data_IF_793407623532
#
_entry.id   IF_793407623532
#
_cell.length_a   1.000
_cell.length_b   1.000
_cell.length_c   1.000
_cell.angle_alpha   90.00
_cell.angle_beta   90.00
_cell.angle_gamma   90.00
#
_symmetry.space_group_name_H-M   'P 1'
#
loop_
_entity.id
_entity.type
_entity.pdbx_description
1 polymer ?
#
# COMPACT_ATOMS: atom_id res chain seq x y z
N UNK A 1 12.25 -3.84 -22.70
CA UNK A 1 12.26 -3.95 -20.75
C UNK A 1 10.73 -4.24 -20.18
N UNK A 2 9.64 -3.50 -20.76
CA UNK A 2 8.52 -4.34 -20.77
C UNK A 2 8.22 -5.56 -21.61
N UNK A 3 8.58 -5.92 -23.05
CA UNK A 3 8.66 -7.27 -23.22
C UNK A 3 8.70 -8.37 -22.48
N UNK A 4 10.19 -8.15 -21.92
CA UNK A 4 11.01 -9.18 -21.00
C UNK A 4 9.72 -9.25 -19.60
N UNK A 5 8.82 -8.80 -19.57
CA UNK A 5 7.93 -9.47 -18.15
C UNK A 5 6.79 -10.06 -18.59
N UNK A 6 6.59 -9.63 -20.05
CA UNK A 6 5.23 -9.89 -20.99
C UNK A 6 6.01 -11.68 -21.35
N UNK A 7 7.31 -11.94 -21.81
CA UNK A 7 7.27 -13.10 -22.55
C UNK A 7 7.89 -13.94 -20.80
N UNK A 8 8.31 -13.57 -20.19
CA UNK A 8 8.52 -14.17 -18.52
C UNK A 8 7.06 -14.87 -18.03
N UNK A 9 6.17 -13.89 -17.99
CA UNK A 9 4.63 -14.16 -17.44
C UNK A 9 4.31 -15.48 -18.85
N UNK A 10 4.43 -15.11 -20.22
CA UNK A 10 3.80 -16.23 -21.01
C UNK A 10 4.25 -17.61 -20.37
N UNK A 11 5.79 -17.85 -20.63
CA UNK A 11 6.48 -18.92 -20.54
C UNK A 11 5.97 -19.96 -19.04
N UNK A 12 5.70 -19.16 -18.27
CA UNK A 12 5.40 -19.07 -16.61
C UNK A 12 3.78 -19.07 -16.35
N UNK A 13 2.91 -19.11 -17.30
CA UNK A 13 1.26 -18.12 -17.02
C UNK A 13 0.56 -20.26 -16.27
N UNK A 14 1.05 -21.07 -17.12
CA UNK A 14 0.35 -22.47 -16.34
C UNK A 14 0.27 -22.68 -14.94
N UNK A 15 1.75 -22.47 -14.45
CA UNK A 15 2.27 -22.48 -13.20
C UNK A 15 1.50 -20.97 -12.15
N UNK A 16 0.89 -20.15 -12.70
CA UNK A 16 0.80 -18.57 -11.88
C UNK A 16 -0.41 -18.65 -11.67
N UNK A 17 -1.75 -19.58 -13.06
CA UNK A 17 -2.68 -19.99 -12.90
C UNK A 17 -3.51 -20.16 -11.55
N UNK A 18 -4.86 -19.51 -11.33
CA UNK A 18 -5.44 -19.77 -10.20
C UNK A 18 -7.22 -20.11 -9.90
N UNK A 19 -7.53 -20.91 -11.30
CA UNK A 19 -8.84 -21.27 -11.97
C UNK A 19 -9.34 -21.63 -10.40
N UNK A 20 -10.75 -21.03 -10.09
CA UNK A 20 -11.71 -20.98 -9.59
C UNK A 20 -11.39 -20.66 -7.64
N UNK A 21 -10.20 -19.77 -7.51
CA UNK A 21 -9.91 -19.08 -6.54
C UNK A 21 -10.77 -17.97 -6.50
N UNK A 22 -11.48 -17.78 -5.62
CA UNK A 22 -12.55 -16.50 -5.61
C UNK A 22 -11.56 -15.26 -5.23
N UNK A 23 -12.27 -13.88 -5.56
CA UNK A 23 -11.33 -12.76 -5.17
C UNK A 23 -11.76 -12.32 -3.67
N UNK A 24 -12.61 -12.97 -2.85
CA UNK A 24 -12.79 -12.62 -1.73
C UNK A 24 -11.68 -13.21 -0.80
N UNK A 25 -10.33 -12.43 -0.11
CA UNK A 25 -9.27 -12.50 0.42
C UNK A 25 -9.67 -13.87 2.19
N UNK A 26 -9.26 -15.08 1.85
CA UNK A 26 -9.50 -16.05 2.66
C UNK A 26 -9.44 -15.46 4.62
N UNK A 27 -8.57 -14.82 4.64
CA UNK A 27 -7.70 -13.82 5.69
C UNK A 27 -9.16 -12.98 6.45
N UNK A 28 -9.72 -12.29 5.09
CA UNK A 28 -10.56 -10.91 5.37
C UNK A 28 -9.61 -10.00 6.21
N UNK A 29 -8.63 -10.01 5.23
CA UNK A 29 -7.39 -8.62 5.57
C UNK A 29 -7.37 -7.93 4.29
N UNK A 30 -7.49 -6.65 4.57
CA UNK A 30 -6.96 -5.35 3.65
C UNK A 30 -5.20 -5.03 4.25
N UNK A 31 -4.02 -5.34 3.74
CA UNK A 31 -2.90 -4.55 3.72
C UNK A 31 -2.86 -2.93 2.95
N UNK A 32 -2.72 -2.31 3.57
CA UNK A 32 -2.11 -1.23 2.66
C UNK A 32 -0.45 -1.22 2.74
N UNK A 33 0.30 -0.70 2.12
CA UNK A 33 2.05 -0.68 2.01
C UNK A 33 2.50 0.56 1.12
N UNK A 34 3.79 0.30 1.22
CA UNK A 34 4.37 1.00 0.29
C UNK A 34 4.57 0.23 -0.84
N UNK A 35 4.55 0.90 -2.07
CA UNK A 35 4.93 0.53 -3.21
C UNK A 35 6.85 0.08 -3.41
N UNK A 36 7.79 0.48 -2.57
CA UNK A 36 9.04 0.39 -1.96
C UNK A 36 9.61 -1.46 -2.67
N UNK A 37 10.54 -0.95 -3.44
CA UNK A 37 11.21 -2.20 -3.99
C UNK A 37 11.43 -3.42 -3.13
N UNK A 38 11.78 -3.32 -1.91
CA UNK A 38 12.61 -4.03 -1.05
C UNK A 38 11.40 -4.80 0.12
N UNK A 39 10.17 -4.40 -0.07
CA UNK A 39 8.96 -4.94 0.56
C UNK A 39 8.78 -5.94 -0.13
N UNK A 40 8.73 -6.96 0.03
CA UNK A 40 7.79 -8.07 -0.72
C UNK A 40 6.64 -8.97 0.60
N UNK A 41 5.22 -8.53 0.38
CA UNK A 41 4.40 -8.11 1.21
C UNK A 41 3.95 -10.01 1.47
N UNK A 42 4.15 -10.67 0.85
CA UNK A 42 4.05 -12.30 0.90
C UNK A 42 5.15 -12.85 1.93
N UNK A 43 6.47 -12.22 1.98
CA UNK A 43 7.50 -13.05 2.73
C UNK A 43 7.20 -11.66 4.05
N UNK A 44 7.23 -10.60 4.27
CA UNK A 44 6.57 -9.98 5.58
C UNK A 44 5.50 -10.34 6.10
N UNK A 45 4.53 -10.69 5.84
CA UNK A 45 3.64 -11.25 7.00
C UNK A 45 2.93 -12.74 6.24
N UNK A 46 3.80 -13.78 5.78
CA UNK A 46 4.09 -15.06 5.70
C UNK A 46 2.63 -15.33 4.54
N UNK A 47 1.68 -14.99 3.31
CA UNK A 47 0.89 -14.88 3.15
C UNK A 47 0.85 -15.25 1.69
N UNK A 48 0.24 -16.30 1.29
CA UNK A 48 -0.08 -16.83 -0.15
C UNK A 48 -1.33 -15.84 -0.84
N UNK A 49 -1.15 -16.28 -2.37
CA UNK A 49 -2.03 -15.81 -3.12
C UNK A 49 -3.80 -16.25 -2.50
N UNK A 50 -4.81 -15.57 -2.71
CA UNK A 50 -5.87 -15.26 -2.44
C UNK A 50 -5.94 -14.98 -1.06
N UNK A 51 -4.89 -14.63 0.22
CA UNK A 51 -5.37 -14.54 1.85
C UNK A 51 -5.22 -13.31 2.11
N UNK A 52 -5.12 -12.21 1.45
CA UNK A 52 -5.06 -11.41 1.75
C UNK A 52 -5.53 -10.31 0.42
N UNK A 53 -5.91 -8.59 0.54
CA UNK A 53 -5.84 -7.92 -0.59
C UNK A 53 -5.04 -6.95 0.06
N UNK A 54 -3.99 -6.97 -0.88
CA UNK A 54 -2.89 -5.70 -0.77
C UNK A 54 -2.78 -4.72 -1.74
N UNK A 55 -3.00 -3.34 -1.39
CA UNK A 55 -2.54 -1.88 -1.79
C UNK A 55 -1.63 -1.66 -1.65
N UNK A 56 -1.08 -0.78 -2.57
CA UNK A 56 0.24 -0.32 -2.51
C UNK A 56 0.21 0.76 -3.29
N UNK A 57 0.95 1.89 -2.89
CA UNK A 57 1.20 3.19 -2.96
C UNK A 57 2.65 3.76 -2.73
N UNK A 58 2.67 4.83 -3.19
CA UNK A 58 4.19 6.00 -2.31
C UNK A 58 3.27 5.90 -0.90
N UNK A 59 4.43 5.70 -0.21
CA UNK A 59 4.65 5.70 1.40
C UNK A 59 3.42 5.13 1.98
N UNK A 60 2.40 4.26 1.48
CA UNK A 60 1.74 3.56 2.40
C UNK A 60 0.16 4.40 3.02
N UNK A 61 0.19 5.74 2.12
CA UNK A 61 -0.87 6.71 2.58
C UNK A 61 -2.33 6.42 1.71
N UNK A 62 -2.87 6.27 3.23
CA UNK A 62 -4.66 6.62 3.16
C UNK A 62 -4.95 8.03 2.15
N UNK A 63 -4.80 7.53 1.27
CA UNK A 63 -5.46 9.05 -0.14
C UNK A 63 -7.05 8.17 -0.14
N UNK A 64 -7.61 9.18 -1.39
CA UNK A 64 -8.70 9.10 -1.63
C UNK A 64 -9.13 7.67 -2.27
N UNK A 65 -7.82 7.57 -2.97
CA UNK A 65 -8.34 6.15 -3.82
C UNK A 65 -8.48 4.86 -2.94
N UNK A 66 -6.95 5.04 -2.34
CA UNK A 66 -7.05 4.09 -0.75
C UNK A 66 -8.34 3.68 -0.43
N UNK A 67 -8.62 4.67 0.19
CA UNK A 67 -10.56 4.74 0.96
C UNK A 67 -11.51 4.03 -0.20
N UNK A 68 -11.42 4.56 -1.26
CA UNK A 68 -12.44 4.00 -2.58
C UNK A 68 -11.71 2.18 -2.45
N UNK A 69 -10.67 1.95 -2.62
CA UNK A 69 -10.15 0.66 -2.78
C UNK A 69 -10.73 -0.42 -1.37
N UNK A 70 -10.57 0.19 -0.41
CA UNK A 70 -11.04 -0.47 1.12
C UNK A 70 -12.69 -0.66 1.04
N UNK A 71 -13.02 0.14 0.73
CA UNK A 71 -14.56 0.37 0.47
C UNK A 71 -14.85 -0.94 -0.30
N UNK A 72 -14.46 -1.08 -1.43
CA UNK A 72 -14.91 -2.43 -2.12
C UNK A 72 -14.15 -3.22 -1.53
N UNK A 73 -13.34 -3.81 -1.16
CA UNK A 73 -12.55 -4.73 -0.03
C UNK A 73 -13.82 -4.94 0.61
N UNK A 74 -13.74 -4.15 1.69
CA UNK A 74 -14.50 -4.07 2.97
C UNK A 74 -16.29 -4.41 2.72
N UNK A 75 -16.86 -3.84 1.84
CA UNK A 75 -18.28 -4.06 1.41
C UNK A 75 -18.74 -4.85 0.37
N UNK A 76 -17.63 -5.12 -0.02
CA UNK A 76 -17.92 -6.41 -1.35
C UNK A 76 -17.67 -7.54 -1.56
N UNK A 77 -16.01 -7.30 -0.81
CA UNK A 77 -15.64 -8.52 -1.29
C UNK A 77 -15.06 -8.88 0.59
N UNK A 78 -15.69 -8.57 1.37
CA UNK A 78 -15.32 -9.10 2.76
C UNK A 78 -14.10 -9.30 3.64
N UNK A 79 -13.81 -8.25 3.56
CA UNK A 79 -12.88 -8.06 4.51
C UNK A 79 -12.75 -7.23 5.65
N UNK A 80 -12.81 -7.71 7.07
CA UNK A 80 -13.00 -7.38 8.41
C UNK A 80 -11.93 -6.50 9.07
N UNK A 81 -10.82 -6.59 8.46
CA UNK A 81 -10.01 -6.01 9.14
C UNK A 81 -8.51 -5.28 8.05
N UNK A 82 -8.46 -3.78 8.46
CA UNK A 82 -6.75 -2.99 7.67
C UNK A 82 -5.75 -2.92 8.38
N UNK A 83 -4.62 -3.20 8.07
CA UNK A 83 -3.27 -3.41 8.16
C UNK A 83 -2.49 -2.47 7.38
N UNK A 84 -2.14 -1.07 8.22
CA UNK A 84 -1.52 -0.09 7.24
C UNK A 84 0.16 0.04 7.34
N UNK A 85 0.78 -0.73 6.85
CA UNK A 85 2.22 -0.97 6.66
C UNK A 85 3.52 0.42 6.16
N UNK A 86 3.71 1.33 7.26
CA UNK A 86 5.09 1.75 6.56
C UNK A 86 5.59 0.94 6.86
N UNK A 87 7.25 1.66 6.40
CA UNK A 87 8.31 1.15 6.50
C UNK A 87 10.00 2.73 6.92
N UNK A 88 10.35 2.12 7.22
CA UNK A 88 12.06 2.73 7.68
C UNK A 88 13.03 2.83 6.12
N UNK A 89 13.09 4.72 6.13
CA UNK A 89 13.43 4.78 4.80
C UNK A 89 13.30 5.11 3.27
N UNK A 90 11.69 5.42 3.92
CA UNK A 90 10.98 5.57 2.50
C UNK A 90 11.54 6.57 2.30
N UNK A 91 10.96 6.84 0.80
CA UNK A 91 11.33 7.89 -0.11
C UNK A 91 10.60 9.25 0.14
N UNK A 92 9.64 9.08 0.76
CA UNK A 92 8.40 10.00 1.02
C UNK A 92 8.85 10.48 2.60
N UNK A 93 9.55 10.26 3.53
CA UNK A 93 10.31 11.08 4.88
C UNK A 93 10.91 12.16 4.81
N UNK A 94 10.40 13.32 5.24
CA UNK A 94 11.16 14.57 4.62
C UNK A 94 10.65 15.00 3.73
N UNK A 95 10.30 14.61 2.97
CA UNK A 95 9.92 14.85 1.35
C UNK A 95 9.08 16.46 1.58
N UNK A 96 9.55 17.62 0.78
CA UNK A 96 9.11 18.66 0.32
C UNK A 96 8.30 18.59 -0.63
N UNK A 97 7.25 18.94 -0.71
CA UNK A 97 6.50 18.74 -1.53
C UNK A 97 6.73 19.68 -2.92
N UNK A 98 6.64 21.38 -1.98
CA UNK A 98 6.70 22.75 -3.14
C UNK A 98 8.06 21.82 -4.13
N UNK A 99 9.14 21.33 -3.64
CA UNK A 99 10.34 20.85 -4.16
C UNK A 99 10.01 20.22 -5.49
N UNK A 100 9.56 18.69 -5.09
CA UNK A 100 8.73 17.90 -6.06
C UNK A 100 7.88 18.55 -7.06
N UNK A 101 7.19 19.61 -6.58
CA UNK A 101 6.28 20.27 -7.88
C UNK A 101 7.22 20.90 -8.57
N UNK A 102 8.22 22.06 -8.32
CA UNK A 102 8.46 22.38 -9.16
C UNK A 102 9.45 21.74 -10.18
N UNK A 103 9.99 20.76 -9.58
CA UNK A 103 11.13 19.42 -10.00
C UNK A 103 10.09 18.91 -11.53
N UNK A 104 8.61 18.91 -11.18
CA UNK A 104 8.06 18.31 -12.06
C UNK A 104 7.19 19.22 -13.13
N UNK A 105 7.02 20.40 -12.60
CA UNK A 105 6.74 21.35 -13.22
C UNK A 105 7.65 21.64 -14.48
N UNK A 106 9.39 21.86 -14.09
CA UNK A 106 10.21 21.84 -14.97
C UNK A 106 10.60 21.01 -15.92
N UNK A 107 10.70 19.60 -15.50
CA UNK A 107 10.32 18.75 -16.90
C UNK A 107 8.96 18.24 -17.52
N UNK A 108 8.14 19.09 -17.19
CA UNK A 108 6.88 18.73 -18.04
C UNK A 108 6.10 19.79 -18.08
N UNK A 109 6.52 21.02 -17.69
CA UNK A 109 5.80 22.14 -18.18
C UNK A 109 4.40 21.93 -17.13
N UNK A 110 3.94 21.57 -16.39
CA UNK A 110 2.71 21.18 -16.13
C UNK A 110 3.07 20.89 -14.28
N UNK A 111 2.17 22.36 -13.48
CA UNK A 111 2.00 20.95 -12.12
C UNK A 111 1.01 20.13 -11.49
N UNK A 112 1.19 19.30 -10.64
CA UNK A 112 0.61 18.34 -9.92
C UNK A 112 -0.79 18.91 -9.62
N UNK A 113 -1.88 18.71 -9.73
CA UNK A 113 -3.11 19.33 -9.04
C UNK A 113 -3.73 18.65 -7.62
N UNK A 114 -2.89 17.53 -7.38
CA UNK A 114 -3.49 16.56 -6.12
C UNK A 114 -2.59 17.11 -5.08
N UNK A 115 -2.73 16.33 -4.22
CA UNK A 115 -1.65 16.48 -2.93
C UNK A 115 -0.59 15.24 -3.01
N UNK A 116 0.88 15.13 -3.13
CA UNK A 116 1.52 14.51 -3.52
C UNK A 116 1.82 13.71 -2.03
N UNK A 117 2.15 13.98 -0.98
CA UNK A 117 2.00 14.03 0.36
C UNK A 117 3.05 13.42 0.26
N UNK A 118 3.69 13.50 2.11
CA UNK A 118 5.00 13.35 2.70
C UNK A 118 4.58 13.60 4.04
N UNK A 119 5.62 12.64 4.87
CA UNK A 119 5.59 12.78 6.21
C UNK A 119 6.87 12.99 7.14
N UNK A 120 7.08 13.69 8.17
CA UNK A 120 8.04 13.97 8.71
C UNK A 120 8.95 12.86 9.24
N UNK A 121 8.14 11.72 9.73
CA UNK A 121 8.95 10.58 9.67
C UNK A 121 7.81 8.98 9.66
N UNK A 122 7.96 7.89 9.34
CA UNK A 122 7.20 6.55 9.10
C UNK A 122 5.90 6.83 10.13
N UNK A 123 6.50 6.86 11.33
CA UNK A 123 5.60 6.63 12.61
C UNK A 123 4.27 7.63 12.64
N UNK A 124 4.60 8.94 12.20
CA UNK A 124 3.43 10.22 12.18
C UNK A 124 3.23 9.70 10.69
N UNK A 125 3.72 9.18 9.45
CA UNK A 125 2.93 8.85 8.36
C UNK A 125 1.76 7.66 8.61
N UNK A 126 2.10 6.56 9.04
CA UNK A 126 0.86 5.47 9.46
C UNK A 126 -0.17 5.84 10.61
N UNK A 127 0.58 6.89 11.93
CA UNK A 127 -0.40 7.34 12.72
C UNK A 127 -1.85 8.49 11.60
N UNK A 128 -0.92 9.05 10.83
CA UNK A 128 -2.30 10.11 9.78
C UNK A 128 -2.89 9.22 8.90
N UNK A 129 -2.03 8.20 8.57
CA UNK A 129 -3.04 7.25 7.48
C UNK A 129 -4.07 6.50 8.43
N UNK A 130 -3.49 6.17 9.67
CA UNK A 130 -4.94 5.05 10.64
C UNK A 130 -5.80 6.66 11.04
N UNK A 131 -5.48 7.79 11.69
CA UNK A 131 -6.69 8.92 11.32
C UNK A 131 -7.34 8.99 10.75
N UNK A 132 -7.18 8.96 9.04
CA UNK A 132 -7.82 8.70 8.18
C UNK A 132 -8.51 7.94 8.16
N UNK A 133 -8.27 6.86 8.18
CA UNK A 133 -9.48 5.58 8.24
C UNK A 133 -10.47 5.37 9.28
N UNK A 134 -10.16 5.76 10.28
CA UNK A 134 -10.40 5.89 11.68
C UNK A 134 -12.04 7.04 11.25
N UNK A 135 -11.47 8.19 10.75
CA UNK A 135 -12.46 9.21 10.74
C UNK A 135 -12.88 8.88 8.74
N UNK A 136 -13.08 8.36 8.29
CA UNK A 136 -14.04 7.87 7.33
C UNK A 136 -15.23 7.15 7.41
N UNK A 137 -16.33 7.71 7.19
CA UNK A 137 -17.39 7.06 7.30
C UNK A 137 -18.11 5.85 6.39
N UNK A 138 -16.72 5.04 5.94
CA UNK A 138 -16.92 4.01 4.90
C UNK A 138 -16.48 3.07 5.29
N UNK A 139 -14.98 3.27 6.20
CA UNK A 139 -13.86 2.22 6.70
C UNK A 139 -14.30 1.75 8.22
N UNK A 140 -14.38 0.43 8.04
CA UNK A 140 -14.96 -0.61 9.24
C UNK A 140 -14.02 -1.32 9.68
N UNK A 141 -14.60 -1.97 10.83
CA UNK A 141 -13.94 -3.15 11.60
C UNK A 141 -12.22 -2.79 12.35
N UNK A 142 -11.13 -3.92 12.10
CA UNK A 142 -10.03 -3.47 12.79
C UNK A 142 -9.30 -2.80 12.22
N UNK A 143 -8.51 -1.82 12.63
CA UNK A 143 -7.84 -0.84 12.24
C UNK A 143 -6.24 -0.81 12.62
N UNK A 144 -5.55 -1.52 12.23
CA UNK A 144 -3.62 -1.46 13.20
C UNK A 144 -2.62 -0.84 11.97
N UNK A 145 -1.63 0.12 12.94
CA UNK A 145 -0.40 0.05 12.03
C UNK A 145 0.68 -0.04 12.59
N UNK A 146 1.66 -0.35 11.74
CA UNK A 146 2.96 -0.93 11.86
C UNK A 146 3.79 -0.19 10.79
N UNK A 147 5.15 -0.32 11.56
CA UNK A 147 6.18 0.00 10.49
C UNK A 147 7.36 -1.17 10.51
N UNK A 148 7.80 -1.39 9.47
CA UNK A 148 8.35 -2.24 8.89
C UNK A 148 10.06 -1.78 8.54
N UNK A 149 10.80 -2.86 9.52
CA UNK A 149 12.10 -2.23 9.63
C UNK A 149 12.60 -2.82 8.03
N UNK A 150 13.26 -2.33 6.99
CA UNK A 150 13.78 -2.97 5.86
C UNK A 150 15.13 -3.24 6.05
N UNK A 151 15.89 -3.13 7.34
CA UNK A 151 17.53 -3.84 7.59
C UNK A 151 17.13 -4.91 8.40
N UNK A 152 16.25 -5.27 9.16
CA UNK A 152 15.77 -6.13 10.46
C UNK A 152 15.16 -6.99 9.77
N UNK A 153 13.64 -6.49 8.84
CA UNK A 153 12.70 -7.36 8.61
C UNK A 153 11.43 -7.24 9.35
N UNK A 154 11.72 -6.50 10.66
CA UNK A 154 10.62 -6.89 11.80
C UNK A 154 9.46 -5.67 11.42
N UNK A 155 8.31 -6.02 12.42
CA UNK A 155 7.19 -4.71 12.38
C UNK A 155 7.01 -5.12 13.88
N UNK A 156 6.59 -3.55 13.86
CA UNK A 156 6.39 -2.96 15.26
C UNK A 156 5.12 -2.04 14.87
N UNK A 157 4.47 -2.15 15.65
CA UNK A 157 3.10 -1.91 15.83
C UNK A 157 3.20 -0.30 15.93
N UNK A 158 2.14 0.78 15.81
CA UNK A 158 1.99 1.64 15.71
C UNK A 158 0.37 2.30 16.29
N UNK A 159 0.30 2.74 17.27
CA UNK A 159 -1.01 3.57 17.98
C UNK A 159 -1.35 2.93 19.45
#
# INVERSE_FOLDING_TARGET
MIDEFVEWNRRNADRLARPGMPPQPRRRVAVVTCMDTRIKVEDMIGIQPGEVHVLRNAGALVTEDTIRSLLLSQHLLGTEAVMVVGHTKCGLEGLVESSVRQTVEAQTGSTPGFVIGSFHNVVTGVESSLDALRNSPVARGEIRGFVYDVDTGRLSEVG
#
